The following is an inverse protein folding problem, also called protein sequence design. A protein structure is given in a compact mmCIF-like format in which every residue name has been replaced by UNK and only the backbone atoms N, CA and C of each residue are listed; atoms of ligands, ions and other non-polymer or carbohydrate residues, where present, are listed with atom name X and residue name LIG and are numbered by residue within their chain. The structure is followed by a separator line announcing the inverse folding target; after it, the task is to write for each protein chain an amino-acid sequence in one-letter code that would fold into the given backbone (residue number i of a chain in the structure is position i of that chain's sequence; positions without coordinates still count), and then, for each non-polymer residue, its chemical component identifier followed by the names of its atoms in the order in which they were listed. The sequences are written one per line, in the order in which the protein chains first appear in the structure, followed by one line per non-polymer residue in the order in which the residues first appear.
data_IF_453343882351
#
_entry.id   IF_453343882351
#
_cell.length_a   1.000
_cell.length_b   1.000
_cell.length_c   1.000
_cell.angle_alpha   90.00
_cell.angle_beta   90.00
_cell.angle_gamma   90.00
#
_symmetry.space_group_name_H-M   'P 1'
#
loop_
_entity.id
_entity.type
_entity.pdbx_description
1 polymer ?
#
# COMPACT_ATOMS: atom_id res chain seq x y z
N UNK A 1 -20.53 0.79 -36.03
CA UNK A 1 -20.36 -0.68 -35.59
C UNK A 1 -19.34 -0.03 -34.30
N UNK A 2 -19.24 -0.84 -32.57
CA UNK A 2 -18.41 -1.05 -31.63
C UNK A 2 -16.91 -1.82 -32.59
N UNK A 3 -15.65 -0.62 -31.98
CA UNK A 3 -14.40 -1.02 -32.41
C UNK A 3 -14.25 -2.18 -31.51
N UNK A 4 -13.85 -3.12 -31.98
CA UNK A 4 -13.11 -4.52 -31.76
C UNK A 4 -12.21 -4.84 -30.34
N UNK A 5 -12.02 -5.42 -29.11
CA UNK A 5 -11.03 -5.32 -28.72
C UNK A 5 -9.86 -5.82 -29.44
N UNK A 6 -8.69 -5.49 -29.55
CA UNK A 6 -7.45 -6.09 -30.21
C UNK A 6 -6.49 -6.29 -28.85
N UNK A 7 -5.80 -7.73 -29.12
CA UNK A 7 -4.38 -8.00 -28.10
C UNK A 7 -3.46 -7.08 -28.89
N UNK A 8 -2.40 -6.38 -28.04
CA UNK A 8 -1.08 -5.68 -28.15
C UNK A 8 -0.35 -6.68 -27.20
N UNK A 9 -0.09 -7.55 -26.78
CA UNK A 9 0.92 -8.12 -26.27
C UNK A 9 0.35 -9.20 -25.30
N UNK A 10 0.61 -10.68 -25.43
CA UNK A 10 0.31 -11.66 -24.38
C UNK A 10 1.91 -12.59 -24.17
N UNK A 11 2.14 -12.97 -22.46
CA UNK A 11 2.77 -13.28 -22.30
C UNK A 11 2.61 -14.40 -21.58
N UNK A 12 3.31 -15.64 -21.20
CA UNK A 12 3.39 -16.47 -20.32
C UNK A 12 4.17 -15.91 -18.91
N UNK A 13 3.34 -16.49 -17.87
CA UNK A 13 3.71 -15.93 -16.72
C UNK A 13 3.18 -17.42 -15.85
N UNK A 14 4.08 -16.81 -14.34
CA UNK A 14 3.69 -18.52 -13.98
C UNK A 14 2.84 -18.26 -13.29
N UNK A 15 1.67 -17.52 -13.57
CA UNK A 15 0.73 -17.26 -13.07
C UNK A 15 -0.41 -17.43 -14.43
N UNK A 16 -0.05 -17.43 -15.32
CA UNK A 16 -0.68 -17.56 -16.59
C UNK A 16 -0.56 -16.89 -17.49
N UNK A 17 -1.09 -17.20 -18.74
CA UNK A 17 -1.13 -16.16 -19.83
C UNK A 17 -1.31 -14.85 -19.32
N UNK A 18 -1.17 -13.59 -19.73
CA UNK A 18 -1.09 -12.16 -19.57
C UNK A 18 -1.22 -11.73 -20.86
N UNK A 19 -2.69 -10.94 -20.83
CA UNK A 19 -2.84 -10.10 -22.09
C UNK A 19 -2.88 -8.81 -21.74
N UNK A 20 -2.43 -7.66 -22.81
CA UNK A 20 -2.78 -6.75 -22.59
C UNK A 20 -3.17 -6.64 -24.10
N UNK A 21 -4.70 -5.50 -24.01
CA UNK A 21 -5.99 -5.59 -24.82
C UNK A 21 -6.20 -4.60 -25.09
N UNK A 22 -6.43 -3.32 -26.03
CA UNK A 22 -6.91 -2.10 -26.49
C UNK A 22 -8.24 -2.03 -27.28
N UNK A 23 -8.94 -1.34 -27.13
CA UNK A 23 -10.17 -0.67 -27.73
C UNK A 23 -10.13 0.84 -28.25
N UNK A 24 -9.83 1.11 -29.37
CA UNK A 24 -9.61 2.84 -29.48
C UNK A 24 -8.37 3.27 -28.75
N UNK A 25 -8.79 4.24 -28.33
CA UNK A 25 -7.16 5.10 -27.45
C UNK A 25 -6.93 4.75 -26.56
N UNK A 26 -7.94 4.90 -25.35
CA UNK A 26 -8.14 4.99 -23.84
C UNK A 26 -8.51 3.53 -23.42
N UNK A 27 -9.42 2.49 -23.93
CA UNK A 27 -9.77 1.55 -23.21
C UNK A 27 -8.28 0.54 -23.42
N UNK A 28 -8.02 0.26 -21.97
CA UNK A 28 -7.40 -0.85 -21.98
C UNK A 28 -7.82 -1.80 -21.39
N UNK A 29 -7.36 -3.23 -21.05
CA UNK A 29 -7.74 -4.20 -20.13
C UNK A 29 -6.53 -4.71 -19.99
N UNK A 30 -6.00 -5.48 -19.30
CA UNK A 30 -5.17 -6.46 -18.92
C UNK A 30 -5.99 -7.96 -18.18
N UNK A 31 -5.78 -8.95 -19.04
CA UNK A 31 -6.48 -10.21 -18.51
C UNK A 31 -5.34 -11.19 -18.10
N UNK A 32 -5.90 -12.26 -17.50
CA UNK A 32 -5.50 -13.43 -17.01
C UNK A 32 -6.20 -14.71 -17.10
N UNK A 33 -5.50 -15.83 -18.36
CA UNK A 33 -6.31 -16.46 -18.88
C UNK A 33 -7.75 -16.38 -19.61
N UNK A 34 -7.89 -14.90 -20.21
CA UNK A 34 -9.04 -14.29 -20.64
C UNK A 34 -9.79 -13.97 -19.23
N UNK A 35 -9.45 -13.64 -18.12
CA UNK A 35 -10.14 -13.38 -16.54
C UNK A 35 -9.82 -11.47 -16.67
N UNK A 36 -10.51 -10.92 -16.65
CA UNK A 36 -10.14 -9.31 -16.41
C UNK A 36 -9.57 -9.36 -15.14
N UNK A 37 -8.34 -8.60 -15.14
CA UNK A 37 -7.68 -8.69 -13.66
C UNK A 37 -7.93 -6.62 -13.68
N UNK A 38 -7.91 -5.94 -14.93
CA UNK A 38 -7.75 -4.50 -14.45
C UNK A 38 -8.55 -3.87 -16.36
N UNK A 39 -8.83 -2.99 -15.75
CA UNK A 39 -9.71 -1.79 -17.01
C UNK A 39 -9.65 -0.71 -16.50
N UNK A 40 -8.74 0.06 -17.91
CA UNK A 40 -8.42 1.46 -17.86
C UNK A 40 -9.48 2.58 -17.33
N UNK A 41 -10.95 2.21 -17.93
CA UNK A 41 -11.81 2.84 -17.21
C UNK A 41 -12.52 2.99 -16.02
N UNK A 42 -12.28 1.83 -15.31
CA UNK A 42 -12.49 1.89 -13.99
C UNK A 42 -11.65 1.48 -12.91
N UNK A 43 -10.95 2.90 -12.56
CA UNK A 43 -9.81 2.82 -11.85
C UNK A 43 -10.05 3.59 -10.58
N UNK A 44 -11.59 4.26 -10.27
CA UNK A 44 -11.65 4.86 -9.09
C UNK A 44 -10.99 4.65 -7.92
N UNK A 45 -11.38 3.19 -7.63
CA UNK A 45 -11.41 2.47 -6.22
C UNK A 45 -9.17 2.50 -6.21
N UNK A 46 -8.90 2.36 -7.11
CA UNK A 46 -7.04 2.74 -7.16
C UNK A 46 -6.68 4.37 -6.42
N UNK A 47 -7.52 4.82 -7.23
CA UNK A 47 -7.19 6.57 -6.91
C UNK A 47 -7.73 6.78 -5.55
N UNK A 48 -8.75 6.29 -4.84
CA UNK A 48 -9.22 5.98 -3.93
C UNK A 48 -8.31 5.74 -2.85
N UNK A 49 -7.69 4.79 -3.28
CA UNK A 49 -6.75 3.65 -2.30
C UNK A 49 -5.76 4.67 -1.60
N UNK A 50 -4.93 5.57 -3.10
CA UNK A 50 -3.83 5.86 -3.19
C UNK A 50 -4.18 7.51 -1.99
N UNK A 51 -5.08 8.00 -2.65
CA UNK A 51 -5.28 9.33 -1.72
C UNK A 51 -5.70 8.97 -0.67
N UNK A 52 -6.12 8.00 0.23
CA UNK A 52 -6.39 7.97 1.61
C UNK A 52 -5.36 7.48 2.11
N UNK A 53 -4.80 6.40 1.68
CA UNK A 53 -3.64 6.25 2.12
C UNK A 53 -2.25 7.32 2.71
N UNK A 54 -2.13 8.35 1.35
CA UNK A 54 -1.32 9.56 1.36
C UNK A 54 -1.27 10.71 2.19
N UNK A 55 -3.00 10.94 1.86
CA UNK A 55 -3.35 11.92 2.53
C UNK A 55 -2.78 12.75 3.75
N UNK A 56 -2.41 11.87 4.75
CA UNK A 56 -1.57 12.38 6.10
C UNK A 56 -0.06 12.68 6.11
N UNK A 57 0.57 12.39 4.57
CA UNK A 57 1.64 12.57 4.38
C UNK A 57 2.12 13.40 3.38
N UNK A 58 1.30 14.17 2.75
CA UNK A 58 1.08 15.27 2.01
C UNK A 58 2.00 16.69 2.30
N UNK A 59 1.91 16.71 3.61
CA UNK A 59 2.67 17.86 4.20
C UNK A 59 4.23 16.90 4.70
N UNK A 60 4.42 16.01 4.56
CA UNK A 60 5.44 15.38 5.63
C UNK A 60 6.77 15.77 4.34
N UNK A 61 8.20 15.65 5.12
CA UNK A 61 9.30 15.66 4.09
C UNK A 61 9.61 14.21 4.12
N UNK A 62 10.27 13.95 2.81
CA UNK A 62 10.92 12.46 2.60
C UNK A 62 10.21 11.60 2.84
N UNK A 63 8.27 11.31 2.70
CA UNK A 63 8.29 10.41 2.96
C UNK A 63 8.68 8.93 2.16
N UNK A 64 8.20 7.86 2.83
CA UNK A 64 8.45 6.48 2.21
C UNK A 64 7.64 5.95 1.90
N UNK A 65 7.08 5.56 0.74
CA UNK A 65 5.70 4.80 0.41
C UNK A 65 6.25 3.14 -0.55
N UNK A 66 5.63 2.27 -0.03
CA UNK A 66 5.56 1.10 -0.51
C UNK A 66 4.39 1.08 -1.14
N UNK A 67 4.58 0.71 -2.46
CA UNK A 67 3.56 0.05 -3.69
C UNK A 67 3.03 -1.05 -3.65
N UNK A 68 2.62 -2.39 -3.26
CA UNK A 68 2.80 -3.89 -4.25
C UNK A 68 1.34 -3.48 -5.22
N UNK A 69 2.20 -3.81 -6.32
CA UNK A 69 1.61 -4.13 -7.82
C UNK A 69 1.65 -2.40 -8.49
N UNK A 70 1.56 -2.79 -9.80
CA UNK A 70 2.07 -2.05 -10.68
C UNK A 70 0.56 -1.35 -11.58
N UNK A 71 0.21 -2.73 -12.02
CA UNK A 71 -1.25 -2.60 -12.90
C UNK A 71 -1.15 -1.77 -14.13
N UNK A 72 -1.78 -0.82 -14.49
CA UNK A 72 -2.06 0.36 -15.03
C UNK A 72 -1.23 1.45 -14.32
N UNK A 73 -0.40 1.59 -13.66
CA UNK A 73 0.13 2.83 -12.61
C UNK A 73 -1.35 3.48 -12.46
N UNK A 74 -2.55 3.78 -11.92
CA UNK A 74 -3.47 4.42 -11.39
C UNK A 74 -2.99 4.43 -9.93
N UNK A 75 -2.60 3.51 -9.23
CA UNK A 75 -2.13 3.58 -7.66
C UNK A 75 -1.05 4.36 -7.57
N UNK A 76 -0.48 4.30 -8.43
CA UNK A 76 1.14 5.18 -8.32
C UNK A 76 1.00 6.61 -8.76
N UNK A 77 0.20 6.73 -9.99
CA UNK A 77 -0.22 8.33 -10.04
C UNK A 77 -0.86 9.18 -9.25
N UNK A 78 -2.37 8.31 -8.32
CA UNK A 78 -2.23 8.80 -7.48
C UNK A 78 -1.72 9.54 -6.15
N UNK A 79 -0.91 8.36 -5.54
CA UNK A 79 -0.30 8.41 -4.36
C UNK A 79 0.73 9.74 -5.02
N UNK A 80 1.82 9.71 -5.95
CA UNK A 80 2.35 10.71 -6.78
C UNK A 80 1.73 12.19 -6.22
N UNK A 81 0.75 12.24 -7.02
CA UNK A 81 -0.30 13.33 -7.17
C UNK A 81 -0.29 13.93 -5.78
N UNK A 82 -0.63 12.95 -4.83
CA UNK A 82 -0.73 13.22 -3.35
C UNK A 82 0.17 13.90 -2.65
N UNK A 83 1.46 13.38 -2.87
CA UNK A 83 2.78 13.18 -2.01
C UNK A 83 3.43 14.15 -2.48
N UNK A 84 4.14 15.06 -1.40
CA UNK A 84 5.53 15.91 -2.03
C UNK A 84 6.80 16.16 -2.52
N UNK A 85 7.29 16.56 -3.36
CA UNK A 85 8.23 16.90 -4.29
C UNK A 85 9.24 15.77 -3.98
N UNK A 86 9.61 15.67 -2.95
CA UNK A 86 10.66 14.58 -2.16
C UNK A 86 10.85 13.18 -1.60
N UNK A 87 9.27 13.04 -2.07
CA UNK A 87 9.08 11.71 -1.55
C UNK A 87 9.87 10.35 -1.79
N UNK A 88 9.68 9.79 -1.18
CA UNK A 88 10.37 8.05 -1.98
C UNK A 88 9.34 7.46 -2.16
N UNK A 89 8.93 6.98 -3.51
CA UNK A 89 7.87 5.60 -3.75
C UNK A 89 8.48 4.46 -4.26
N UNK A 90 8.77 3.37 -3.90
CA UNK A 90 8.97 1.98 -4.09
C UNK A 90 8.03 1.25 -4.51
N UNK A 91 7.78 1.28 -6.09
CA UNK A 91 6.70 -0.06 -6.46
C UNK A 91 7.27 -1.29 -6.64
N UNK A 92 6.46 -2.55 -5.87
CA UNK A 92 7.27 -4.02 -6.19
C UNK A 92 5.99 -4.85 -7.03
N UNK A 93 6.92 -4.93 -8.18
CA UNK A 93 5.76 -5.52 -8.99
C UNK A 93 6.23 -6.80 -9.68
N UNK A 94 5.88 -8.25 -9.47
CA UNK A 94 5.90 -9.33 -9.65
C UNK A 94 6.54 -9.81 -11.84
N UNK A 95 5.75 -8.89 -11.92
CA UNK A 95 6.04 -9.09 -13.31
C UNK A 95 6.40 -8.28 -14.37
N UNK A 96 7.72 -8.09 -14.98
CA UNK A 96 8.60 -7.19 -15.68
C UNK A 96 7.78 -6.36 -17.06
N UNK A 97 7.11 -7.19 -17.28
CA UNK A 97 6.04 -6.97 -18.55
C UNK A 97 4.97 -6.05 -18.31
N UNK A 98 4.57 -5.73 -17.07
CA UNK A 98 4.03 -4.57 -16.78
C UNK A 98 4.35 -3.55 -16.62
N UNK A 99 5.72 -3.60 -16.34
CA UNK A 99 6.33 -2.29 -16.13
C UNK A 99 6.80 -1.87 -17.28
N UNK A 100 7.12 -2.97 -18.78
CA UNK A 100 7.15 -2.25 -19.71
C UNK A 100 6.00 -2.02 -20.59
N UNK A 101 4.54 -2.61 -20.11
CA UNK A 101 3.47 -2.19 -20.56
C UNK A 101 3.46 -0.42 -19.89
N UNK A 102 3.24 -0.30 -18.71
CA UNK A 102 3.39 1.03 -18.31
C UNK A 102 4.64 2.37 -18.63
N UNK A 103 5.70 1.32 -19.43
CA UNK A 103 6.35 2.69 -19.97
C UNK A 103 6.22 2.88 -21.67
N UNK A 104 5.60 1.87 -22.04
CA UNK A 104 4.89 1.48 -23.69
C UNK A 104 3.34 2.07 -23.83
N UNK A 105 2.66 1.28 -24.11
CA UNK A 105 1.18 1.63 -24.46
C UNK A 105 0.48 2.19 -24.00
N UNK A 106 0.72 2.09 -22.11
CA UNK A 106 -0.25 2.24 -21.11
C UNK A 106 0.31 4.11 -20.67
N UNK A 107 1.50 4.47 -21.33
CA UNK A 107 2.42 5.38 -20.64
C UNK A 107 1.15 7.10 -20.55
N UNK A 108 0.72 6.95 -21.39
CA UNK A 108 -0.37 8.20 -21.77
C UNK A 108 -1.53 8.25 -20.63
N UNK A 109 -1.56 7.29 -20.20
CA UNK A 109 -2.54 6.72 -18.92
C UNK A 109 -2.52 7.28 -17.58
N UNK A 110 -1.13 7.65 -17.39
CA UNK A 110 -0.65 8.23 -15.99
C UNK A 110 0.77 9.04 -16.62
N UNK A 111 0.52 9.67 -17.38
CA UNK A 111 1.50 10.60 -18.04
C UNK A 111 3.20 10.48 -17.86
N UNK A 112 3.01 8.71 -17.75
CA UNK A 112 4.33 8.74 -17.57
C UNK A 112 4.55 8.60 -15.99
N UNK A 113 4.06 7.94 -15.29
CA UNK A 113 3.91 7.85 -14.03
C UNK A 113 5.14 6.86 -13.02
N UNK A 114 5.46 5.89 -14.02
CA UNK A 114 6.60 4.80 -13.67
C UNK A 114 8.02 5.33 -13.89
N UNK A 115 8.38 6.57 -14.58
CA UNK A 115 9.09 6.89 -14.64
C UNK A 115 9.69 8.16 -14.02
N UNK A 116 8.77 8.43 -13.05
CA UNK A 116 8.80 9.94 -12.09
C UNK A 116 10.10 9.59 -11.14
N UNK A 117 10.73 10.68 -11.10
CA UNK A 117 12.14 10.59 -9.91
C UNK A 117 12.31 10.74 -8.79
N UNK A 118 10.80 10.56 -8.09
CA UNK A 118 10.71 9.87 -7.36
C UNK A 118 10.39 8.46 -6.85
N UNK A 119 10.42 7.70 -8.23
CA UNK A 119 10.04 6.36 -8.01
C UNK A 119 10.86 5.36 -8.53
N UNK A 120 11.23 4.11 -7.64
CA UNK A 120 11.89 3.22 -8.05
C UNK A 120 11.10 2.04 -7.81
N UNK A 121 11.41 1.51 -9.30
CA UNK A 121 10.71 0.30 -9.42
C UNK A 121 11.60 -1.08 -9.20
N UNK A 122 11.29 -1.84 -8.65
CA UNK A 122 11.67 -3.59 -8.30
C UNK A 122 10.91 -4.76 -8.39
N UNK A 123 11.39 -5.49 -9.48
CA UNK A 123 10.93 -6.38 -9.86
C UNK A 123 11.29 -7.95 -8.56
N UNK A 124 9.98 -7.75 -7.78
CA UNK A 124 9.81 -8.48 -6.38
C UNK A 124 8.66 -8.44 -5.94
N UNK A 125 8.67 -9.70 -4.93
CA UNK A 125 7.38 -10.04 -4.30
C UNK A 125 7.42 -8.83 -3.20
N UNK A 126 6.15 -7.85 -3.10
CA UNK A 126 5.99 -7.33 -2.04
C UNK A 126 6.61 -7.68 -0.63
N UNK A 127 6.38 -9.00 -0.27
CA UNK A 127 6.07 -9.92 0.72
C UNK A 127 7.32 -9.61 1.07
N UNK A 128 8.35 -9.94 0.12
CA UNK A 128 9.57 -9.66 0.28
C UNK A 128 10.35 -8.34 0.68
N UNK A 129 10.05 -7.25 0.32
CA UNK A 129 10.10 -5.69 0.38
C UNK A 129 9.78 -5.84 1.99
N UNK A 130 8.56 -6.11 2.53
CA UNK A 130 8.18 -5.72 3.53
C UNK A 130 8.94 -6.45 4.77
N UNK A 131 9.60 -7.94 4.46
CA UNK A 131 10.60 -8.82 5.58
C UNK A 131 12.01 -7.90 5.38
N UNK A 132 12.07 -7.82 4.42
CA UNK A 132 13.95 -6.90 4.48
C UNK A 132 13.70 -5.63 5.50
N UNK A 133 12.64 -5.29 5.87
CA UNK A 133 12.45 -3.87 6.84
C UNK A 133 12.66 -4.59 8.51
N UNK A 134 13.55 -4.76 8.79
CA UNK A 134 13.94 -5.30 10.21
C UNK A 134 13.52 -4.45 11.17
N UNK A 135 13.34 -5.24 12.81
CA UNK A 135 13.23 -4.15 13.51
C UNK A 135 14.59 -3.34 14.00
N UNK A 136 15.34 -3.76 13.87
CA UNK A 136 17.04 -2.85 13.79
C UNK A 136 16.85 -1.64 12.67
N UNK A 137 16.33 -1.91 11.66
CA UNK A 137 16.47 -0.59 10.78
C UNK A 137 14.89 0.34 10.46
N UNK A 138 14.85 1.28 11.70
CA UNK A 138 13.94 2.22 12.03
C UNK A 138 14.13 3.50 10.67
N UNK A 139 15.14 3.53 10.01
CA UNK A 139 15.27 4.65 9.19
C UNK A 139 14.50 3.83 7.89
N UNK A 140 14.62 2.49 7.20
CA UNK A 140 14.10 2.57 6.25
C UNK A 140 12.56 1.82 6.90
N UNK A 141 12.10 2.20 7.51
CA UNK A 141 10.49 1.99 8.10
C UNK A 141 9.48 2.99 6.74
N UNK A 142 8.36 2.49 6.05
CA UNK A 142 7.98 2.77 5.19
C UNK A 142 6.77 4.06 5.88
N UNK A 143 6.58 5.10 5.68
CA UNK A 143 5.26 5.72 6.15
C UNK A 143 3.80 5.77 5.58
N UNK A 144 3.57 4.66 4.51
CA UNK A 144 2.75 4.20 4.18
C UNK A 144 3.52 2.52 3.08
N UNK A 145 2.16 1.59 3.36
CA UNK A 145 2.12 0.25 2.59
C UNK A 145 0.90 0.06 2.14
N UNK A 146 0.81 0.46 0.44
CA UNK A 146 -0.43 0.01 0.09
C UNK A 146 -0.28 -1.05 -0.96
N UNK A 147 -1.25 -2.17 -0.58
CA UNK A 147 -1.28 -3.54 -1.29
C UNK A 147 -2.58 -3.15 -2.31
N UNK A 148 -2.44 -3.02 -3.70
CA UNK A 148 -3.25 -2.63 -4.64
C UNK A 148 -2.79 -4.55 -5.46
N UNK A 149 -2.91 -5.19 -5.19
CA UNK A 149 -3.20 -6.58 -6.19
C UNK A 149 -4.53 -7.53 -6.38
N UNK A 150 -4.69 -7.95 -7.31
CA UNK A 150 -5.48 -8.07 -7.84
C UNK A 150 -6.35 -9.14 -7.38
N UNK A 151 -5.94 -9.80 -6.37
CA UNK A 151 -7.19 -10.64 -5.18
C UNK A 151 -7.21 -10.10 -4.44
N UNK A 152 -6.99 -9.29 -3.66
CA UNK A 152 -7.45 -9.32 -1.93
C UNK A 152 -7.57 -9.88 -1.48
N UNK A 153 -7.73 -9.70 0.58
CA UNK A 153 -8.11 -10.64 1.25
C UNK A 153 -9.18 -11.55 1.01
N UNK A 154 -9.01 -12.24 0.99
CA UNK A 154 -10.82 -13.31 0.69
C UNK A 154 -10.98 -14.55 2.05
N UNK A 155 -12.50 -14.36 2.01
CA UNK A 155 -12.88 -15.41 3.11
C UNK A 155 -12.08 -17.03 2.39
N UNK A 156 -11.36 -17.72 3.54
CA UNK A 156 -10.99 -19.15 3.17
C UNK A 156 -10.33 -19.30 1.84
N UNK A 157 -9.69 -18.12 1.50
CA UNK A 157 -8.69 -18.10 0.37
C UNK A 157 -7.29 -19.11 0.35
N UNK A 158 -7.26 -20.44 0.00
CA UNK A 158 -6.11 -20.84 0.11
C UNK A 158 -5.12 -20.58 -1.08
N UNK A 159 -5.71 -19.62 -1.88
CA UNK A 159 -4.83 -18.82 -2.65
C UNK A 159 -3.28 -18.87 -2.65
N UNK A 160 -2.11 -18.42 -3.65
CA UNK A 160 -0.87 -17.95 -2.85
C UNK A 160 -0.91 -16.83 -2.57
N UNK A 161 -2.42 -16.22 -2.56
CA UNK A 161 -2.22 -14.77 -1.89
C UNK A 161 -2.27 -14.34 -0.39
N UNK A 162 -2.26 -16.00 0.05
CA UNK A 162 -3.11 -15.77 1.54
C UNK A 162 -1.52 -15.52 2.33
N UNK A 163 -0.60 -15.67 2.50
CA UNK A 163 0.25 -14.95 3.08
C UNK A 163 0.99 -13.91 3.17
N UNK A 164 -0.16 -12.71 2.23
CA UNK A 164 0.29 -11.54 2.29
C UNK A 164 -0.97 -11.06 3.66
N UNK A 165 -1.77 -11.62 3.74
CA UNK A 165 -2.90 -11.18 4.52
C UNK A 165 -3.19 -11.95 5.76
N UNK A 166 -2.29 -13.35 6.13
CA UNK A 166 -2.22 -14.07 7.53
C UNK A 166 -1.53 -13.15 8.67
N UNK A 167 -1.95 -13.45 10.48
CA UNK A 167 -1.40 -12.78 10.78
C UNK A 167 -0.08 -12.12 10.81
N UNK A 168 0.98 -13.09 10.50
CA UNK A 168 1.79 -13.33 10.47
C UNK A 168 2.45 -11.75 9.20
N UNK A 169 2.05 -11.99 8.44
CA UNK A 169 2.52 -11.09 7.52
C UNK A 169 1.88 -9.74 7.78
N UNK A 170 0.44 -9.30 8.52
CA UNK A 170 -0.17 -8.19 9.42
C UNK A 170 1.41 -8.28 10.34
N UNK A 171 1.23 -8.68 11.07
CA UNK A 171 2.33 -8.39 11.93
C UNK A 171 3.72 -7.48 11.31
N UNK A 172 4.35 -8.27 10.14
CA UNK A 172 5.34 -8.07 9.71
C UNK A 172 5.01 -6.14 8.93
N UNK A 173 3.74 -6.47 7.91
CA UNK A 173 3.58 -5.02 7.95
C UNK A 173 3.44 -3.77 8.81
N UNK A 174 2.94 -4.24 9.90
CA UNK A 174 2.73 -3.38 11.25
C UNK A 174 4.18 -2.96 11.63
N UNK A 175 5.33 -4.23 11.45
CA UNK A 175 6.82 -3.54 11.73
C UNK A 175 7.65 -2.67 11.11
N UNK A 176 6.70 -3.20 9.34
CA UNK A 176 7.74 -2.53 8.26
C UNK A 176 7.05 -1.16 8.63
N UNK A 177 6.12 -0.60 9.26
CA UNK A 177 5.82 0.81 9.40
C UNK A 177 6.29 1.50 9.88
N UNK A 178 6.44 2.95 10.47
CA UNK A 178 6.73 4.27 11.08
C UNK A 178 5.68 4.18 11.80
N UNK A 179 5.63 4.79 13.25
CA UNK A 179 5.06 5.03 13.93
C UNK A 179 3.89 6.22 13.27
N UNK A 180 2.59 5.96 13.50
CA UNK A 180 1.35 6.54 12.32
C UNK A 180 1.07 6.22 11.38
N UNK A 181 2.16 5.37 10.75
CA UNK A 181 2.33 5.29 9.01
C UNK A 181 0.60 4.08 8.79
N UNK A 182 0.79 4.09 7.78
CA UNK A 182 -0.41 3.29 7.01
C UNK A 182 -0.60 2.20 6.05
N UNK A 183 -1.36 1.45 6.63
CA UNK A 183 -1.32 0.21 5.80
C UNK A 183 -2.47 0.26 4.87
N UNK A 184 -2.69 0.27 3.69
CA UNK A 184 -3.81 0.35 2.85
C UNK A 184 -3.69 -0.49 2.08
N UNK A 185 -5.25 -1.54 1.86
CA UNK A 185 -5.48 -2.54 1.31
C UNK A 185 -6.27 -2.51 0.34
N UNK A 186 -6.38 -2.59 -0.97
CA UNK A 186 -7.65 -3.29 -2.05
C UNK A 186 -8.81 -4.35 -1.84
N UNK A 187 -9.46 -4.44 -1.87
CA UNK A 187 -10.13 -5.81 -2.15
C UNK A 187 -11.24 -5.33 -2.65
N UNK A 188 -11.68 -6.58 -3.46
CA UNK A 188 -13.05 -7.19 -4.41
C UNK A 188 -14.23 -6.67 -3.38
N UNK A 189 -14.40 -7.54 -1.90
CA UNK A 189 -15.68 -7.01 -1.47
C UNK A 189 -15.12 -6.96 0.06
N UNK A 190 -15.92 -6.39 0.98
CA UNK A 190 -15.53 -6.20 2.09
C UNK A 190 -15.62 -7.58 2.69
N UNK A 191 -14.30 -8.25 3.59
CA UNK A 191 -13.80 -9.35 4.77
C UNK A 191 -13.95 -8.55 5.86
N UNK A 192 -14.84 -9.04 6.84
CA UNK A 192 -15.34 -8.72 8.51
C UNK A 192 -13.71 -9.65 9.20
N UNK A 193 -13.56 -11.09 8.44
CA UNK A 193 -12.80 -11.82 8.86
C UNK A 193 -11.16 -11.01 8.92
N UNK A 194 -10.83 -10.35 7.90
CA UNK A 194 -9.72 -9.41 7.37
C UNK A 194 -9.68 -8.09 8.53
N UNK A 195 -11.22 -7.69 8.80
CA UNK A 195 -11.30 -6.08 9.75
C UNK A 195 -10.93 -6.84 10.60
N UNK A 196 -11.14 -8.24 11.47
CA UNK A 196 -10.41 -8.45 12.57
C UNK A 196 -9.36 -8.80 12.57
N UNK A 197 -8.69 -9.58 11.89
CA UNK A 197 -6.99 -9.92 11.70
C UNK A 197 -6.08 -8.33 11.62
N UNK A 198 -6.50 -7.07 11.20
CA UNK A 198 -5.68 -6.12 11.06
C UNK A 198 -5.89 -5.23 12.43
N UNK A 199 -7.40 -5.42 13.13
CA UNK A 199 -7.36 -5.31 14.81
C UNK A 199 -6.24 -5.69 15.33
N UNK A 200 -6.49 -7.27 15.32
CA UNK A 200 -5.49 -8.21 15.98
C UNK A 200 -3.89 -8.02 15.67
N UNK A 201 -3.76 -7.60 14.88
CA UNK A 201 -2.29 -6.81 14.62
C UNK A 201 -2.18 -5.36 14.85
N UNK A 202 -3.05 -4.87 16.14
CA UNK A 202 -3.05 -3.91 16.40
C UNK A 202 -2.74 -2.54 15.94
N UNK A 203 -3.36 -2.50 14.61
CA UNK A 203 -4.40 -1.35 13.62
C UNK A 203 -4.97 -1.07 13.74
N UNK A 204 -5.89 0.33 13.65
CA UNK A 204 -6.62 1.24 13.70
C UNK A 204 -7.58 1.40 12.49
N UNK A 205 -8.74 0.45 12.58
CA UNK A 205 -9.15 -0.02 11.00
C UNK A 205 -10.32 0.96 10.73
N UNK A 206 -10.02 1.64 9.63
CA UNK A 206 -11.68 2.68 8.55
C UNK A 206 -11.51 1.44 6.97
N UNK A 207 -12.74 1.19 7.30
CA UNK A 207 -13.23 0.82 5.71
C UNK A 207 -14.05 1.55 4.91
N UNK A 208 -13.64 1.46 3.69
CA UNK A 208 -14.36 2.78 2.64
C UNK A 208 -14.98 1.79 1.27
N UNK A 209 -16.17 2.51 0.97
CA UNK A 209 -16.20 1.89 -0.28
C UNK A 209 -15.67 2.72 -1.56
N UNK A 210 -15.30 2.52 -2.39
CA UNK A 210 -14.61 3.22 -3.52
C UNK A 210 -15.08 2.48 -5.26
N UNK A 211 -15.59 3.70 -6.32
CA UNK A 211 -15.76 2.81 -7.50
C UNK A 211 -17.48 3.76 -7.44
N UNK A 212 -17.71 3.67 -8.66
CA UNK A 212 -18.63 4.54 -10.04
C UNK A 212 -19.96 3.20 -10.52
N UNK A 213 -20.97 3.47 -10.47
CA UNK A 213 -21.81 3.07 -11.29
C UNK A 213 -21.63 1.67 -11.14
N UNK A 214 -22.43 0.78 -10.10
CA UNK A 214 -22.73 0.03 -9.50
C UNK A 214 -22.11 -1.26 -8.74
N UNK A 215 -20.49 -1.68 -8.94
CA UNK A 215 -19.59 -2.09 -8.09
C UNK A 215 -18.67 -1.20 -7.14
N UNK A 216 -18.62 -1.10 -6.04
CA UNK A 216 -17.44 -0.59 -5.56
C UNK A 216 -17.19 -1.72 -4.55
N UNK A 217 -15.62 -1.20 -4.91
CA UNK A 217 -14.66 -1.71 -4.38
C UNK A 217 -14.61 -1.69 -2.59
N UNK A 218 -13.72 -2.63 -1.86
CA UNK A 218 -13.31 -2.25 -0.58
C UNK A 218 -11.97 -1.65 -0.44
N UNK A 219 -12.17 -0.68 0.66
CA UNK A 219 -10.90 0.00 0.68
C UNK A 219 -10.04 -0.04 2.41
N UNK A 220 -9.43 -1.01 2.52
CA UNK A 220 -8.62 -0.59 4.28
C UNK A 220 -7.89 0.36 4.22
N UNK A 221 -8.21 0.88 5.36
CA UNK A 221 -6.95 1.94 5.97
C UNK A 221 -6.85 1.42 7.45
N UNK A 222 -5.99 0.80 7.51
CA UNK A 222 -5.32 0.43 8.21
C UNK A 222 -3.87 1.41 9.27
N UNK A 223 -4.52 2.30 10.31
CA UNK A 223 -3.46 3.11 10.82
C UNK A 223 -2.31 2.53 11.88
N UNK A 224 -1.40 2.34 11.97
CA UNK A 224 -0.27 1.58 13.27
C UNK A 224 -0.67 3.63 13.96
N UNK A 225 -0.90 2.92 15.39
CA UNK A 225 -0.83 3.97 16.48
C UNK A 225 0.34 4.82 16.78
N UNK A 226 0.34 5.63 16.56
CA UNK A 226 1.58 7.00 16.84
C UNK A 226 1.77 6.55 18.51
N UNK A 227 2.97 5.98 18.66
CA UNK A 227 3.89 6.21 20.19
C UNK A 227 3.29 7.23 20.73
N UNK A 228 3.48 7.20 21.78
CA UNK A 228 3.05 8.66 23.01
C UNK A 228 4.08 9.01 22.66
N UNK A 229 3.48 10.37 22.61
CA UNK A 229 3.90 11.28 22.26
C UNK A 229 5.01 12.04 23.58
N UNK A 230 6.32 11.93 23.04
CA UNK A 230 6.97 12.44 23.79
C UNK A 230 7.38 13.95 23.56
N UNK A 231 6.82 13.92 25.05
CA UNK A 231 6.20 15.87 25.20
C UNK A 231 5.04 16.06 26.22
N UNK A 232 5.29 15.36 27.13
CA UNK A 232 4.78 15.66 28.56
C UNK A 232 6.10 15.91 29.99
N UNK A 233 6.48 17.04 30.19
CA UNK A 233 7.14 17.65 31.23
C UNK A 233 6.50 16.66 32.78
N UNK A 234 7.59 15.52 32.76
CA UNK A 234 7.46 15.10 34.19
C UNK A 234 7.32 16.53 35.34
N UNK A 235 6.17 16.87 36.05
CA UNK A 235 6.40 17.90 36.78
C UNK A 235 6.84 17.51 37.68
N UNK A 236 8.17 17.17 38.05
CA UNK A 236 9.07 16.91 39.50
C UNK A 236 8.36 17.22 40.91
N UNK A 237 7.52 16.10 41.37
CA UNK A 237 7.42 16.28 42.50
C UNK A 237 8.23 16.42 43.96
N UNK A 238 7.89 17.28 44.70
CA UNK A 238 8.61 17.82 45.54
C UNK A 238 9.96 17.27 46.70
N UNK A 239 10.95 17.85 46.45
CA UNK A 239 12.31 17.57 46.44
C UNK A 239 12.12 16.69 48.21
N UNK A 240 12.51 15.49 48.48
CA UNK A 240 12.31 14.92 49.73
C UNK A 240 13.64 15.81 50.64
N UNK A 241 13.03 16.35 51.57
CA UNK A 241 14.29 17.12 52.50
C UNK A 241 14.62 16.05 53.09
N UNK A 242 16.85 16.15 53.50
CA UNK A 242 17.53 15.46 54.18
C UNK A 242 16.93 16.06 55.56
N UNK A 243 16.58 14.27 56.21
CA UNK A 243 16.74 13.97 57.71
C UNK A 243 17.19 14.72 58.39
N UNK A 244 16.84 15.35 59.48
CA UNK A 244 18.33 16.23 60.44
C UNK A 244 18.85 15.47 61.18
N UNK A 245 20.11 15.37 61.13
CA UNK A 245 21.16 14.69 62.37
C UNK A 245 20.45 14.41 63.88
N UNK A 246 20.06 13.14 64.06
CA UNK A 246 19.51 12.93 65.63
C UNK A 246 20.61 13.27 66.68
N UNK A 247 20.91 14.43 67.43
CA UNK A 247 21.74 14.70 68.66
C UNK A 247 21.14 14.28 70.04
N UNK A 248 21.44 13.44 70.35
CA UNK A 248 21.70 12.48 71.68
C UNK A 248 23.07 11.92 71.52
N UNK A 249 24.12 11.63 72.30
CA UNK A 249 24.54 11.53 73.59
C UNK A 249 25.63 12.07 73.76
N UNK A 250 26.35 12.12 74.57
CA UNK A 250 27.40 11.90 75.70
C UNK A 250 28.30 11.16 75.21
#
# INVERSE_FOLDING_TARGET
MATPWRTLDSIDTDEGLLDLRQRGETDFLITIHGRVLMNASANMSEIALAQLACVSLKTKKKPRVLIGGLGMGFTLKAALDTLSVDAQVEVAELNPVIVKWCRGPLAHLTGGAVDDPRVTVVIDDVAARIRCVTKKDMENRFDAIILDLYEGPRRGGTGRRSYLYGDRALALSHLALKAGGVFAVWSEDPDKTFEKRLKAARFSVSLQRAGRGGRSHAVYIAQKPSGPKAGGSRKTGPACRPARPNRFLK
#
